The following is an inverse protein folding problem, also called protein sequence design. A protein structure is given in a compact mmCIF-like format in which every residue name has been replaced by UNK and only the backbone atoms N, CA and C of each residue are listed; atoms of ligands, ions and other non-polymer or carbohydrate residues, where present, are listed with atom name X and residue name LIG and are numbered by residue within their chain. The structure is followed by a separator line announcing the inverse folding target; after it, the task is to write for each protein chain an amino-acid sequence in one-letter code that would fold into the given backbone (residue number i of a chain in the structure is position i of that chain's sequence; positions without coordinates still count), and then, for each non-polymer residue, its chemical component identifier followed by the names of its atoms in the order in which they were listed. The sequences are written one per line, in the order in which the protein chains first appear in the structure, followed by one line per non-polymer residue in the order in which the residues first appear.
data_IF_108646712544
#
_entry.id   IF_108646712544
#
_cell.length_a   1.000
_cell.length_b   1.000
_cell.length_c   1.000
_cell.angle_alpha   90.00
_cell.angle_beta   90.00
_cell.angle_gamma   90.00
#
_symmetry.space_group_name_H-M   'P 1'
#
loop_
_entity.id
_entity.type
_entity.pdbx_description
1 polymer ?
#
# COMPACT_ATOMS: atom_id res chain seq x y z
N UNK A 1 -13.64 4.91 -1.59
CA UNK A 1 -13.15 4.51 -2.52
C UNK A 1 -11.86 4.15 -1.24
N UNK A 2 -10.99 3.56 -1.37
CA UNK A 2 -10.20 2.50 -0.08
C UNK A 2 -8.95 2.24 -1.00
N UNK A 3 -8.30 3.27 -0.41
CA UNK A 3 -6.81 2.80 -0.81
C UNK A 3 -5.47 2.58 0.25
N UNK A 4 -5.14 1.20 0.25
CA UNK A 4 -4.24 0.58 0.77
C UNK A 4 -2.75 1.45 0.54
N UNK A 5 -2.03 1.87 1.52
CA UNK A 5 -1.14 2.97 1.12
C UNK A 5 0.07 2.35 1.88
N UNK A 6 1.00 1.84 0.96
CA UNK A 6 2.46 1.35 1.78
C UNK A 6 3.23 2.13 2.27
N UNK A 7 4.44 2.01 3.08
CA UNK A 7 5.65 2.54 3.90
C UNK A 7 6.22 3.94 2.49
N UNK A 8 6.28 3.08 1.44
CA UNK A 8 7.04 4.02 0.49
C UNK A 8 6.45 5.44 -0.26
N UNK A 9 5.25 5.47 0.27
CA UNK A 9 4.36 6.59 -0.47
C UNK A 9 4.50 7.72 0.46
N UNK A 10 4.20 7.20 2.10
CA UNK A 10 4.29 8.11 3.51
C UNK A 10 5.58 9.04 3.32
N UNK A 11 6.58 8.19 3.10
CA UNK A 11 8.39 8.63 2.94
C UNK A 11 7.98 10.13 1.38
N UNK A 12 7.36 9.21 0.77
CA UNK A 12 7.79 9.92 -0.72
C UNK A 12 6.80 11.03 -0.58
N UNK A 13 6.43 11.42 0.10
CA UNK A 13 6.17 12.80 0.81
C UNK A 13 6.79 14.08 0.54
N UNK A 14 7.91 13.76 1.64
CA UNK A 14 9.14 14.58 2.10
C UNK A 14 10.36 14.04 0.80
N UNK A 15 10.41 13.11 -0.18
CA UNK A 15 10.99 13.07 -1.23
C UNK A 15 11.43 13.83 -2.24
N UNK A 16 12.40 14.56 -2.96
CA UNK A 16 12.02 15.32 -3.82
C UNK A 16 11.83 14.87 -5.19
N UNK A 17 12.20 13.56 -5.01
CA UNK A 17 11.76 12.64 -6.48
C UNK A 17 10.48 12.32 -6.60
N UNK A 18 9.53 12.17 -5.30
CA UNK A 18 8.17 12.18 -5.30
C UNK A 18 7.13 13.03 -4.87
N UNK A 19 7.60 13.85 -4.31
CA UNK A 19 6.56 14.72 -3.55
C UNK A 19 6.05 15.51 -4.56
N UNK A 20 5.87 15.74 -5.88
CA UNK A 20 5.34 16.43 -6.94
C UNK A 20 3.82 15.43 -6.82
N UNK A 21 3.85 14.28 -7.04
CA UNK A 21 3.09 13.70 -6.95
C UNK A 21 2.34 12.98 -5.53
N UNK A 22 3.06 12.81 -4.34
CA UNK A 22 2.50 12.46 -3.64
C UNK A 22 2.04 13.74 -2.34
N UNK A 23 2.19 14.58 -2.26
CA UNK A 23 1.68 15.75 -1.90
C UNK A 23 0.46 16.19 -2.11
N UNK A 24 -0.21 16.00 -3.53
CA UNK A 24 -1.21 16.34 -3.84
C UNK A 24 -2.60 14.84 -3.40
N UNK A 25 -1.56 13.68 -3.65
CA UNK A 25 -2.35 12.78 -2.69
C UNK A 25 -3.07 12.74 -1.60
N UNK A 26 -1.80 13.13 -0.55
CA UNK A 26 -2.61 13.36 0.74
C UNK A 26 -3.44 14.49 0.39
N UNK A 27 -3.37 15.51 -0.25
CA UNK A 27 -4.14 16.39 0.50
C UNK A 27 -5.75 16.47 -0.38
N UNK A 28 -5.72 15.23 -0.96
CA UNK A 28 -7.16 14.69 -1.57
C UNK A 28 -7.28 14.12 -0.23
N UNK A 29 -6.30 12.89 0.43
CA UNK A 29 -6.80 12.29 1.63
C UNK A 29 -7.45 13.19 2.43
N UNK A 30 -6.51 14.03 2.84
CA UNK A 30 -7.42 15.27 4.03
C UNK A 30 -8.85 15.81 3.64
N UNK A 31 -9.09 16.12 2.48
CA UNK A 31 -10.53 16.22 1.70
C UNK A 31 -11.24 15.46 2.17
N UNK A 32 -11.19 14.10 2.20
CA UNK A 32 -11.61 12.52 2.26
C UNK A 32 -11.86 12.72 0.40
N UNK A 33 -11.34 12.52 -0.16
CA UNK A 33 -11.80 12.27 -1.06
C UNK A 33 -11.86 10.40 -1.63
N UNK A 34 -11.06 9.38 -0.62
CA UNK A 34 -11.06 8.51 -0.63
C UNK A 34 -10.39 8.20 0.76
N UNK A 35 -10.33 7.22 0.97
CA UNK A 35 -10.07 6.30 2.66
C UNK A 35 -8.40 5.45 2.61
N UNK A 36 -7.51 6.57 3.36
CA UNK A 36 -6.33 5.72 3.68
C UNK A 36 -6.51 4.85 4.49
N UNK A 37 -5.78 2.93 3.78
CA UNK A 37 -5.91 1.87 5.00
C UNK A 37 -5.01 1.61 5.52
N UNK A 38 -4.17 1.36 6.96
CA UNK A 38 -3.19 0.98 7.09
C UNK A 38 -3.45 0.30 8.16
N UNK A 39 -1.85 -0.74 7.74
CA UNK A 39 -2.08 -2.02 8.85
C UNK A 39 -1.15 -1.84 9.70
N UNK A 40 -0.74 -2.92 10.70
CA UNK A 40 0.34 -3.10 11.88
C UNK A 40 1.72 -2.79 11.11
N UNK A 41 1.69 -3.58 10.18
CA UNK A 41 2.81 -3.74 8.98
C UNK A 41 3.47 -2.67 9.11
N UNK A 42 2.82 -1.63 8.59
CA UNK A 42 2.77 -0.29 8.12
C UNK A 42 3.18 0.89 9.27
N UNK A 43 2.48 0.53 10.09
CA UNK A 43 2.42 1.06 11.68
C UNK A 43 4.17 0.51 11.67
N UNK A 44 4.33 -0.72 12.27
CA UNK A 44 5.74 -0.86 12.16
C UNK A 44 6.81 -0.36 12.00
N UNK A 45 6.46 -0.31 10.60
CA UNK A 45 7.44 0.25 9.61
C UNK A 45 7.86 1.81 10.04
N UNK A 46 7.29 2.57 10.09
CA UNK A 46 6.79 3.59 10.16
C UNK A 46 7.58 4.19 11.56
N UNK A 47 7.62 3.70 12.54
CA UNK A 47 8.02 3.50 14.14
C UNK A 47 9.70 3.59 13.42
N UNK A 48 10.09 2.93 13.03
CA UNK A 48 11.46 2.89 12.17
C UNK A 48 12.07 4.01 11.19
N UNK A 49 10.93 5.25 10.76
CA UNK A 49 11.15 5.83 9.64
C UNK A 49 11.29 7.26 10.47
N UNK A 50 11.87 8.04 9.92
CA UNK A 50 11.87 9.58 10.66
C UNK A 50 11.06 10.01 11.23
N UNK A 51 10.56 10.66 12.19
CA UNK A 51 9.68 11.47 13.09
C UNK A 51 8.46 12.16 12.09
N UNK A 52 9.18 13.01 11.65
CA UNK A 52 8.00 13.78 10.49
C UNK A 52 7.47 12.57 9.86
N UNK A 53 7.53 11.79 9.48
CA UNK A 53 6.75 10.49 8.24
C UNK A 53 5.68 10.29 9.23
N UNK A 54 6.07 9.74 10.73
CA UNK A 54 4.65 8.83 11.68
C UNK A 54 4.18 10.67 11.93
N UNK A 55 4.51 11.82 12.04
CA UNK A 55 3.26 12.75 11.96
C UNK A 55 2.86 12.89 11.07
N UNK A 56 3.16 12.81 9.55
CA UNK A 56 2.35 12.47 8.52
C UNK A 56 1.32 11.97 8.42
N UNK A 57 1.11 10.82 9.45
CA UNK A 57 -0.19 10.06 9.71
C UNK A 57 -1.34 10.93 10.38
N UNK A 58 -0.80 11.30 11.59
CA UNK A 58 -1.40 12.37 12.40
C UNK A 58 -2.30 13.81 11.75
N UNK A 59 -1.78 14.04 10.99
CA UNK A 59 -2.55 15.24 9.77
C UNK A 59 -3.45 14.98 8.90
N UNK A 60 -3.87 13.71 8.90
CA UNK A 60 -4.95 13.05 7.80
C UNK A 60 -6.35 12.87 9.22
N UNK A 61 -7.47 13.53 9.06
CA UNK A 61 -8.39 13.46 9.79
C UNK A 61 -8.92 11.86 10.17
N UNK A 62 -8.94 11.43 11.38
CA UNK A 62 -9.35 10.22 11.60
C UNK A 62 -10.31 8.97 10.82
N UNK A 63 -11.41 10.35 10.49
CA UNK A 63 -12.61 9.13 9.41
C UNK A 63 -11.91 8.99 8.42
N UNK A 64 -11.15 9.33 7.84
CA UNK A 64 -10.46 9.25 6.55
C UNK A 64 -9.22 8.10 6.53
N UNK A 65 -9.23 7.69 7.83
CA UNK A 65 -8.14 6.64 7.75
C UNK A 65 -8.87 5.14 8.39
N UNK A 66 -8.22 4.20 8.07
CA UNK A 66 -8.85 2.69 8.45
C UNK A 66 -7.82 1.95 8.69
N UNK A 67 -7.62 1.59 10.41
CA UNK A 67 -6.96 0.89 11.02
C UNK A 67 -7.09 -0.59 11.00
N UNK A 68 -6.09 -1.39 10.38
CA UNK A 68 -6.42 -2.86 10.11
C UNK A 68 -4.92 -3.86 10.56
N UNK A 69 -5.52 -4.79 11.23
CA UNK A 69 -4.22 -5.52 11.86
C UNK A 69 -3.94 -7.23 11.15
N UNK A 70 -2.64 -7.35 10.54
CA UNK A 70 -2.75 -8.62 9.92
C UNK A 70 -3.07 -9.67 10.52
N UNK A 71 -3.86 -10.43 9.30
CA UNK A 71 -4.67 -11.90 10.23
C UNK A 71 -3.96 -13.15 9.43
N UNK A 72 -4.45 -14.36 10.31
CA UNK A 72 -3.53 -15.40 10.11
C UNK A 72 -3.38 -15.74 8.50
N UNK A 73 -5.02 -15.65 8.35
CA UNK A 73 -5.50 -15.73 6.59
C UNK A 73 -4.00 -15.05 5.48
N UNK A 74 -4.11 -13.80 6.14
CA UNK A 74 -2.84 -12.69 5.52
C UNK A 74 -2.12 -13.32 5.29
N UNK A 75 -1.17 -13.65 6.34
CA UNK A 75 -0.07 -14.25 6.76
C UNK A 75 0.73 -15.43 5.73
N UNK A 76 -0.46 -16.20 5.57
CA UNK A 76 -0.34 -17.44 4.94
C UNK A 76 -0.43 -17.32 3.36
N UNK A 77 -1.43 -16.22 3.06
CA UNK A 77 -0.96 -15.90 1.62
C UNK A 77 0.30 -14.71 1.28
N UNK A 78 1.05 -14.11 2.29
CA UNK A 78 2.07 -13.67 2.10
C UNK A 78 3.22 -14.91 2.19
N UNK A 79 3.13 -15.74 2.90
CA UNK A 79 4.30 -16.91 2.78
C UNK A 79 3.89 -17.87 1.34
N UNK A 80 2.64 -18.12 1.25
CA UNK A 80 2.53 -18.53 -0.45
C UNK A 80 3.74 -17.31 -1.90
N UNK A 81 3.75 -16.24 -1.38
CA UNK A 81 4.00 -15.39 -2.44
C UNK A 81 5.77 -15.92 -2.21
N UNK A 82 6.12 -15.80 -0.96
CA UNK A 82 8.00 -16.64 -1.11
C UNK A 82 7.82 -17.79 -1.24
N UNK A 83 6.88 -19.01 -1.45
CA UNK A 83 7.33 -19.87 -1.31
C UNK A 83 6.85 -20.74 -3.00
N UNK A 84 5.95 -19.52 -3.73
CA UNK A 84 6.28 -19.72 -5.50
C UNK A 84 7.09 -18.91 -5.81
N UNK A 85 8.27 -18.06 -5.29
CA UNK A 85 9.20 -17.32 -5.85
C UNK A 85 8.68 -16.27 -6.59
N UNK A 86 7.71 -15.66 -6.12
CA UNK A 86 7.12 -14.28 -6.54
C UNK A 86 8.17 -13.24 -5.90
N UNK A 87 8.10 -12.88 -4.51
CA UNK A 87 9.64 -12.81 -3.33
C UNK A 87 10.31 -13.59 -2.71
N UNK A 88 11.39 -12.93 -2.57
CA UNK A 88 12.29 -13.83 -1.49
C UNK A 88 12.25 -13.70 0.15
N UNK A 89 12.84 -14.35 0.48
CA UNK A 89 12.04 -14.10 1.99
C UNK A 89 12.72 -12.94 2.70
N UNK A 90 13.55 -12.18 2.18
CA UNK A 90 13.96 -10.72 2.85
C UNK A 90 12.99 -9.87 2.49
N UNK A 91 11.81 -10.10 1.40
CA UNK A 91 10.89 -8.89 1.00
C UNK A 91 9.50 -9.69 1.62
N UNK A 92 9.94 -10.00 2.48
CA UNK A 92 8.71 -10.53 3.36
C UNK A 92 7.41 -9.49 3.99
N UNK A 93 8.26 -8.18 4.30
CA UNK A 93 7.08 -7.67 4.69
C UNK A 93 6.04 -7.30 3.44
N UNK A 94 7.06 -6.99 2.02
CA UNK A 94 6.33 -6.35 1.03
C UNK A 94 5.03 -7.28 0.52
N UNK A 95 5.33 -9.15 0.88
CA UNK A 95 4.48 -9.81 0.85
C UNK A 95 3.02 -9.60 1.69
N UNK A 96 3.86 -9.15 2.85
CA UNK A 96 2.30 -8.85 3.98
C UNK A 96 1.62 -7.66 3.41
N UNK A 97 2.06 -6.52 3.03
CA UNK A 97 1.07 -5.32 2.05
C UNK A 97 0.28 -6.02 1.21
N UNK A 98 0.61 -7.10 0.31
CA UNK A 98 0.24 -7.74 -0.46
C UNK A 98 -0.76 -8.30 -0.24
N UNK A 99 -0.72 -9.24 0.25
CA UNK A 99 -1.77 -10.01 1.22
C UNK A 99 -2.85 -9.48 1.83
N UNK A 100 -2.46 -8.48 2.52
CA UNK A 100 -3.85 -8.10 3.68
C UNK A 100 -4.46 -7.32 2.28
N UNK A 101 -4.01 -6.38 1.38
CA UNK A 101 -4.76 -5.15 0.37
C UNK A 101 -5.54 -5.90 -0.27
N UNK A 102 -5.03 -7.73 -0.58
CA UNK A 102 -5.63 -7.96 -1.44
C UNK A 102 -6.41 -9.29 -0.96
N UNK A 103 -6.80 -9.51 0.37
CA UNK A 103 -7.66 -10.14 1.11
C UNK A 103 -8.86 -9.39 1.44
N UNK A 104 -8.85 -7.92 2.14
CA UNK A 104 -9.63 -7.03 2.49
C UNK A 104 -10.43 -6.03 1.32
N UNK A 105 -10.01 -6.47 0.38
CA UNK A 105 -10.24 -5.69 -1.24
C UNK A 105 -10.47 -4.57 -1.16
N UNK A 106 -9.31 -3.99 -1.01
CA UNK A 106 -8.95 -2.10 -1.15
C UNK A 106 -9.19 -2.13 -3.00
N UNK A 107 -9.71 -1.06 -2.81
CA UNK A 107 -9.45 -0.78 -4.66
C UNK A 107 -8.50 -0.34 -5.11
N UNK A 108 -7.31 -0.07 -4.22
CA UNK A 108 -6.15 -0.20 -5.00
C UNK A 108 -4.79 -0.26 -3.93
N UNK A 109 -3.68 -0.81 -3.94
CA UNK A 109 -2.86 -1.33 -2.96
C UNK A 109 -2.36 0.10 -3.77
N UNK A 110 -1.16 1.25 -3.26
CA UNK A 110 -0.93 2.49 -3.54
C UNK A 110 1.05 2.64 -3.09
N UNK A 111 1.78 3.09 -4.34
CA UNK A 111 2.90 2.44 -3.83
C UNK A 111 3.90 3.18 -4.36
N UNK A 112 5.42 3.47 -4.17
CA UNK A 112 6.12 4.37 -4.88
C UNK A 112 7.17 2.61 -5.08
N UNK A 113 7.21 1.72 -4.59
CA UNK A 113 8.55 0.10 -5.19
C UNK A 113 7.61 -0.19 -6.76
N UNK A 114 8.57 0.51 -7.85
CA UNK A 114 8.92 -0.43 -9.07
C UNK A 114 9.15 -1.54 -9.12
N UNK A 115 10.16 -1.89 -7.92
CA UNK A 115 10.70 -3.34 -7.75
C UNK A 115 9.85 -4.59 -7.56
N UNK A 116 9.00 -3.95 -6.51
CA UNK A 116 8.12 -5.46 -5.92
C UNK A 116 6.60 -5.42 -6.00
N UNK A 117 6.05 -4.09 -6.36
CA UNK A 117 4.66 -3.86 -6.35
C UNK A 117 3.64 -2.58 -7.00
N UNK A 118 4.54 -1.78 -7.98
CA UNK A 118 4.10 -1.17 -9.11
C UNK A 118 4.69 -2.12 -10.44
N UNK A 119 4.73 -2.81 -10.77
CA UNK A 119 5.60 -3.79 -11.79
C UNK A 119 4.46 -4.95 -12.34
N UNK A 120 4.30 -4.59 -14.04
CA UNK A 120 3.27 -5.41 -14.20
C UNK A 120 3.48 -7.27 -14.26
N UNK A 121 4.55 -7.29 -14.12
CA UNK A 121 4.99 -8.94 -14.42
C UNK A 121 4.78 -9.74 -12.72
N UNK A 122 4.84 -8.63 -11.76
CA UNK A 122 4.77 -8.88 -10.51
C UNK A 122 3.11 -9.03 -10.52
N UNK A 123 2.34 -8.09 -10.40
CA UNK A 123 1.58 -8.15 -10.06
C UNK A 123 0.55 -9.31 -10.91
N UNK A 124 1.31 -9.57 -12.11
CA UNK A 124 0.08 -10.74 -12.45
C UNK A 124 1.13 -12.29 -11.67
N UNK A 125 1.86 -11.99 -11.53
CA UNK A 125 2.48 -13.26 -10.50
C UNK A 125 1.43 -13.41 -8.89
N UNK A 126 1.26 -11.98 -8.09
CA UNK A 126 0.31 -11.78 -7.29
C UNK A 126 -0.98 -12.48 -7.73
N UNK A 127 -1.28 -11.73 -8.40
CA UNK A 127 -2.56 -12.25 -8.75
C UNK A 127 -3.18 -13.90 -9.58
N UNK A 128 -2.17 -14.15 -10.12
CA UNK A 128 -2.30 -15.57 -10.49
C UNK A 128 -2.04 -16.61 -8.53
N UNK A 129 -1.16 -16.16 -7.98
CA UNK A 129 -0.93 -16.94 -6.65
C UNK A 129 -2.50 -16.55 -6.35
N UNK A 130 -3.20 -15.19 -5.70
CA UNK A 130 -4.35 -15.25 -5.50
C UNK A 130 -5.52 -15.90 -5.46
N UNK A 131 -5.31 -16.05 -7.07
CA UNK A 131 -6.31 -16.71 -7.38
C UNK A 131 -6.14 -18.37 -7.27
N UNK A 132 -4.95 -19.14 -7.46
CA UNK A 132 -4.71 -20.03 -7.41
C UNK A 132 -5.52 -20.80 -6.08
N UNK A 133 -5.43 -19.75 -4.93
CA UNK A 133 -5.75 -20.04 -3.36
C UNK A 133 -7.04 -19.38 -3.02
N UNK A 134 -7.89 -19.21 -3.88
CA UNK A 134 -9.51 -18.46 -3.66
C UNK A 134 -9.49 -17.28 -3.39
N UNK A 135 -8.68 -16.19 -3.81
CA UNK A 135 -8.47 -14.46 -3.41
C UNK A 135 -8.63 -13.84 -4.33
N UNK A 136 -9.11 -12.72 -3.62
CA UNK A 136 -9.39 -11.62 -4.89
C UNK A 136 -7.76 -11.19 -5.38
N UNK A 137 -8.03 -10.63 -6.94
CA UNK A 137 -7.15 -10.00 -7.20
C UNK A 137 -6.81 -8.43 -6.90
N UNK A 138 -5.49 -8.06 -7.05
CA UNK A 138 -5.40 -7.33 -6.29
C UNK A 138 -4.82 -6.07 -7.84
N UNK A 139 -5.26 -4.87 -7.57
CA UNK A 139 -4.65 -3.95 -8.27
C UNK A 139 -3.57 -2.52 -7.66
N UNK A 140 -2.89 -2.49 -8.33
CA UNK A 140 -1.75 -1.61 -7.72
C UNK A 140 -1.27 -0.19 -8.61
N UNK A 141 -1.21 0.61 -8.02
CA UNK A 141 -0.52 2.18 -8.70
C UNK A 141 -0.02 2.84 -7.95
N UNK A 142 0.09 3.66 -8.45
CA UNK A 142 1.14 4.81 -8.78
C UNK A 142 0.31 6.04 -7.42
N UNK A 143 0.64 6.81 -6.33
CA UNK A 143 -0.48 8.18 -6.16
C UNK A 143 -0.04 9.18 -7.32
N UNK A 144 0.41 9.45 -8.13
CA UNK A 144 -0.02 9.89 -9.45
C UNK A 144 -0.78 9.01 -10.29
N UNK A 145 -1.37 7.73 -10.43
CA UNK A 145 -2.26 7.23 -11.05
C UNK A 145 -3.55 7.34 -10.70
N UNK A 146 -3.62 7.50 -9.36
CA UNK A 146 -4.86 7.44 -8.32
C UNK A 146 -5.33 8.74 -7.65
N UNK A 147 -4.28 9.67 -7.97
CA UNK A 147 -4.84 11.28 -7.70
C UNK A 147 -6.22 11.54 -8.49
N UNK A 148 -7.14 12.34 -8.19
CA UNK A 148 -8.18 12.53 -9.36
C UNK A 148 -7.45 14.10 -10.20
N UNK A 149 -7.72 14.39 -10.79
CA UNK A 149 -7.09 15.89 -11.69
C UNK A 149 -7.90 17.13 -11.20
N UNK A 150 -6.86 18.00 -11.02
CA UNK A 150 -7.37 19.29 -10.49
C UNK A 150 -8.06 19.83 -12.10
N UNK A 151 -9.74 20.26 -11.88
CA UNK A 151 -10.11 20.82 -12.94
C UNK A 151 -9.50 22.59 -12.95
N UNK A 152 -9.35 22.66 -13.70
CA UNK A 152 -9.06 23.93 -14.25
C UNK A 152 -10.10 25.02 -13.90
#
# INVERSE_FOLDING_TARGET
MNFYVDTSVWGGYFDKEFSEWTVPFFEQAKQGRFTLVLSDVTIGELQNAPKIIMELTTAIPPQYIELVSITDEQLELADQYVKEGALTPKFHSDAQHIAIASIIKVDSLVSWNFKHMVNFFRIKQYNSINLKYFHPIIDIRTPKEVTYETEE
#
